data_IF_747381779873
#
_entry.id   IF_747381779873
#
_cell.length_a   1.000
_cell.length_b   1.000
_cell.length_c   1.000
_cell.angle_alpha   90.00
_cell.angle_beta   90.00
_cell.angle_gamma   90.00
#
_symmetry.space_group_name_H-M   'P 1'
#
loop_
_entity.id
_entity.type
_entity.pdbx_description
1 polymer ?
#
# COMPACT_ATOMS: atom_id res chain seq x y z
N UNK A 1 -16.70 12.78 2.58
CA UNK A 1 -15.99 11.02 3.21
C UNK A 1 -16.29 10.24 2.51
N UNK A 2 -15.12 9.17 2.09
CA UNK A 2 -14.95 7.70 1.73
C UNK A 2 -15.42 6.74 2.22
N UNK A 3 -16.36 5.66 1.25
CA UNK A 3 -16.66 4.70 2.12
C UNK A 3 -15.78 3.74 1.15
N UNK A 4 -14.98 2.92 2.00
CA UNK A 4 -13.90 2.15 1.91
C UNK A 4 -14.67 0.96 1.82
N UNK A 5 -14.13 -0.35 1.16
CA UNK A 5 -14.47 -1.76 1.17
C UNK A 5 -14.26 -1.88 2.12
N UNK A 6 -12.76 -1.64 3.00
CA UNK A 6 -12.18 -2.07 4.03
C UNK A 6 -11.60 -1.24 4.39
N UNK A 7 -10.96 -0.93 5.58
CA UNK A 7 -9.93 -0.28 6.42
C UNK A 7 -9.19 -1.15 7.39
N UNK A 8 -7.61 -0.90 7.35
CA UNK A 8 -6.98 -1.73 7.78
C UNK A 8 -5.78 -0.78 8.34
N UNK A 9 -4.95 -1.43 8.79
CA UNK A 9 -3.37 -0.59 9.11
C UNK A 9 -1.98 -1.83 8.23
N UNK A 10 -1.40 -0.96 7.85
CA UNK A 10 -0.28 -1.77 6.88
C UNK A 10 1.13 -1.37 7.73
N UNK A 11 2.01 -2.34 7.84
CA UNK A 11 2.87 -2.74 8.15
C UNK A 11 4.25 -0.97 7.13
N UNK A 12 4.74 -0.62 8.12
CA UNK A 12 5.14 0.65 7.02
C UNK A 12 6.51 1.14 8.14
N UNK A 13 7.60 1.86 7.32
CA UNK A 13 8.65 2.18 8.09
C UNK A 13 9.45 3.30 7.40
N UNK A 14 9.83 4.08 7.37
CA UNK A 14 11.22 4.68 6.70
C UNK A 14 12.55 4.07 6.54
N UNK A 15 12.96 3.87 5.08
CA UNK A 15 14.02 3.13 4.93
C UNK A 15 15.09 2.84 6.40
N UNK A 16 15.85 2.47 6.62
CA UNK A 16 16.93 2.31 7.59
C UNK A 16 16.13 1.85 9.29
N UNK A 17 14.97 2.49 9.13
CA UNK A 17 14.13 1.87 10.54
C UNK A 17 14.15 0.61 10.97
N UNK A 18 14.64 0.41 12.26
CA UNK A 18 14.61 -1.03 13.00
C UNK A 18 13.55 -1.70 13.14
N UNK A 19 12.57 -0.86 13.31
CA UNK A 19 10.70 -1.71 13.27
C UNK A 19 9.80 -0.87 12.63
N UNK A 20 9.17 -1.54 12.38
CA UNK A 20 7.76 -1.40 11.53
C UNK A 20 6.50 -0.61 12.44
N UNK A 21 6.39 0.36 12.17
CA UNK A 21 4.57 0.77 12.76
C UNK A 21 3.58 0.43 11.71
N UNK A 22 2.53 1.05 12.22
CA UNK A 22 1.10 0.96 11.09
C UNK A 22 0.68 2.00 11.00
N UNK A 23 0.29 1.82 9.38
CA UNK A 23 -0.07 2.85 8.47
C UNK A 23 -1.53 2.69 8.61
N UNK A 24 -2.30 3.81 8.65
CA UNK A 24 -3.69 3.49 8.41
C UNK A 24 -3.66 4.18 6.64
N UNK A 25 -4.80 2.53 6.59
CA UNK A 25 -5.05 2.82 5.16
C UNK A 25 -6.70 2.09 4.78
N UNK A 26 -7.36 2.74 3.75
CA UNK A 26 -8.75 2.39 2.94
C UNK A 26 -8.51 2.03 2.15
N UNK A 27 -9.57 0.91 1.63
CA UNK A 27 -9.37 -0.04 0.71
C UNK A 27 -10.39 0.21 -1.03
N UNK A 28 -10.13 0.24 -1.71
CA UNK A 28 -11.11 0.43 -2.63
C UNK A 28 -11.05 -0.75 -3.88
N UNK A 29 -11.59 -1.65 -3.46
CA UNK A 29 -11.38 -2.81 -3.97
C UNK A 29 -11.86 -2.58 -5.62
N UNK A 30 -11.07 -3.44 -6.78
CA UNK A 30 -11.67 -3.11 -7.94
C UNK A 30 -11.81 -4.92 -8.82
N UNK A 31 -12.49 -4.52 -10.02
CA UNK A 31 -12.43 -6.35 -10.93
C UNK A 31 -11.32 -6.15 -11.07
N UNK A 32 -11.21 -7.41 -11.49
CA UNK A 32 -8.95 -8.32 -12.16
C UNK A 32 -8.86 -8.25 -10.98
N UNK A 33 -9.21 -8.52 -9.47
CA UNK A 33 -7.96 -8.52 -8.81
C UNK A 33 -6.98 -6.96 -8.70
N UNK A 34 -7.48 -5.94 -9.05
CA UNK A 34 -6.85 -4.68 -8.63
C UNK A 34 -7.60 -4.04 -7.38
N UNK A 35 -6.55 -2.98 -7.16
CA UNK A 35 -7.29 -1.88 -6.13
C UNK A 35 -6.61 -0.99 -5.81
N UNK A 36 -7.26 0.11 -5.52
CA UNK A 36 -6.60 1.47 -5.13
C UNK A 36 -6.44 1.30 -3.65
N UNK A 37 -5.53 1.66 -2.80
CA UNK A 37 -5.51 1.83 -1.51
C UNK A 37 -4.74 3.14 -0.92
N UNK A 38 -5.32 4.37 -0.21
CA UNK A 38 -5.52 5.67 0.01
C UNK A 38 -4.45 5.14 1.72
N UNK A 39 -3.07 5.88 2.06
CA UNK A 39 -2.54 5.07 2.84
C UNK A 39 -2.21 7.02 3.47
N UNK A 40 -1.72 6.88 5.00
CA UNK A 40 -1.68 7.67 5.39
C UNK A 40 -0.30 7.55 5.40
N UNK A 41 1.15 8.31 5.25
CA UNK A 41 2.29 7.79 5.53
C UNK A 41 2.87 7.81 6.89
N UNK A 42 4.10 7.24 7.43
CA UNK A 42 4.86 7.64 8.96
C UNK A 42 4.70 9.02 8.85
N UNK A 43 4.78 10.44 7.81
CA UNK A 43 4.94 11.31 8.23
C UNK A 43 3.89 12.22 8.02
N UNK A 44 2.93 11.28 7.95
CA UNK A 44 1.28 12.31 8.22
C UNK A 44 0.81 12.50 7.15
N UNK A 45 1.46 12.04 5.67
CA UNK A 45 0.74 12.63 4.64
C UNK A 45 0.05 11.49 3.97
N UNK A 46 -0.83 11.76 3.06
CA UNK A 46 -1.87 10.59 2.66
C UNK A 46 -1.73 10.32 1.05
N UNK A 47 -1.68 9.36 0.06
CA UNK A 47 -1.48 8.97 -0.88
C UNK A 47 -2.01 7.73 -1.54
N UNK A 48 -1.68 7.42 -2.43
CA UNK A 48 -2.84 6.28 -3.21
C UNK A 48 -1.67 5.43 -3.73
N UNK A 49 -1.71 4.26 -3.63
CA UNK A 49 -1.32 3.01 -4.29
C UNK A 49 -2.54 2.57 -4.98
N UNK A 50 -2.42 2.15 -6.55
CA UNK A 50 -2.72 1.78 -7.64
C UNK A 50 -2.51 -0.16 -7.48
N UNK A 51 -2.55 -0.73 -7.14
CA UNK A 51 -2.20 -2.43 -7.97
C UNK A 51 -3.19 -2.52 -9.10
N UNK A 52 -2.37 -2.73 -10.18
CA UNK A 52 -3.17 -3.02 -11.43
C UNK A 52 -2.67 -4.18 -11.84
N UNK A 53 -2.97 -5.12 -12.83
CA UNK A 53 -2.62 -6.48 -13.18
C UNK A 53 -1.21 -5.75 -14.25
N UNK A 54 -0.77 -4.74 -14.98
CA UNK A 54 0.16 -4.10 -15.48
C UNK A 54 1.53 -4.01 -14.48
N UNK A 55 0.99 -3.67 -12.68
CA UNK A 55 2.29 -3.32 -11.89
C UNK A 55 1.53 -2.27 -10.82
N UNK A 56 2.34 -1.81 -10.31
CA UNK A 56 1.97 -1.35 -8.67
C UNK A 56 2.22 0.48 -9.01
N UNK A 57 1.90 0.98 -8.80
CA UNK A 57 2.12 2.79 -9.00
C UNK A 57 1.40 3.84 -7.94
N UNK A 58 2.08 4.85 -7.55
CA UNK A 58 1.51 5.83 -6.68
C UNK A 58 1.28 6.89 -7.22
N UNK A 59 -0.01 7.43 -6.90
CA UNK A 59 -0.09 9.19 -7.68
C UNK A 59 0.87 10.06 -6.65
N UNK A 60 2.06 10.95 -8.40
CA UNK A 60 2.98 11.55 -7.69
C UNK A 60 3.90 11.23 -7.31
N UNK A 61 4.12 9.96 -7.18
CA UNK A 61 5.21 9.14 -6.53
C UNK A 61 5.79 8.28 -7.24
N UNK A 62 7.36 7.91 -7.07
CA UNK A 62 7.78 6.73 -7.17
C UNK A 62 7.54 5.71 -6.76
N UNK A 63 7.62 4.30 -7.35
CA UNK A 63 7.53 3.27 -6.25
C UNK A 63 8.48 1.47 -7.03
N UNK A 64 8.64 1.51 -6.25
CA UNK A 64 9.39 -0.05 -6.45
C UNK A 64 8.25 -1.05 -5.91
N UNK A 65 8.16 -2.18 -6.16
CA UNK A 65 7.36 -3.02 -5.82
C UNK A 65 7.66 -4.51 -6.02
N UNK A 66 7.78 -5.51 -5.38
CA UNK A 66 7.75 -6.55 -5.12
C UNK A 66 7.02 -7.73 -4.13
N UNK A 67 6.76 -9.23 -5.15
CA UNK A 67 5.94 -9.82 -4.64
C UNK A 67 6.73 -10.89 -4.20
N UNK A 68 6.22 -11.47 -3.14
CA UNK A 68 6.79 -12.25 -2.20
C UNK A 68 5.87 -13.11 -1.22
N UNK A 69 5.87 -14.18 -1.70
CA UNK A 69 4.99 -15.00 -1.43
C UNK A 69 3.77 -14.46 -1.29
N UNK A 70 2.82 -13.94 -0.12
CA UNK A 70 1.66 -13.19 -0.22
C UNK A 70 1.70 -11.84 0.33
N UNK A 71 2.81 -11.17 0.04
CA UNK A 71 3.14 -10.02 0.66
C UNK A 71 3.77 -9.41 -0.55
N UNK A 72 3.14 -7.85 -0.93
CA UNK A 72 3.52 -7.31 -1.43
C UNK A 72 4.59 -6.20 -0.83
N UNK A 73 5.87 -5.81 -1.10
CA UNK A 73 6.83 -4.88 -0.31
C UNK A 73 6.72 -3.76 -1.47
N UNK A 74 6.75 -2.61 -0.59
CA UNK A 74 6.56 -1.33 -1.82
C UNK A 74 7.21 -0.44 -0.98
N UNK A 75 8.48 -0.16 -1.73
CA UNK A 75 9.14 1.28 -1.55
C UNK A 75 9.17 2.38 -2.30
N UNK A 76 8.71 3.55 -1.77
CA UNK A 76 8.31 4.85 -2.25
C UNK A 76 8.73 5.87 -1.98
N UNK A 77 9.68 6.10 -2.99
CA UNK A 77 10.33 7.50 -3.69
C UNK A 77 11.82 7.10 -2.56
N UNK A 78 12.00 6.04 -2.29
CA UNK A 78 13.24 5.55 -1.74
C UNK A 78 13.05 5.62 -0.73
N UNK A 79 12.38 6.47 0.06
CA UNK A 79 12.13 6.68 1.62
C UNK A 79 11.14 5.37 2.71
N UNK A 80 10.75 5.28 1.46
CA UNK A 80 9.96 3.98 2.85
C UNK A 80 9.40 3.00 2.38
N UNK A 81 8.76 2.42 3.12
CA UNK A 81 8.11 0.74 2.53
C UNK A 81 7.04 0.50 3.29
N UNK A 82 6.46 -0.07 2.32
CA UNK A 82 5.10 -0.48 3.15
C UNK A 82 4.73 -2.02 2.49
N UNK A 83 3.89 -2.60 3.73
CA UNK A 83 4.11 -4.13 3.37
C UNK A 83 2.37 -4.61 3.06
N UNK A 84 1.93 -4.82 1.89
CA UNK A 84 0.69 -4.80 1.68
C UNK A 84 0.58 -6.63 1.34
N UNK A 85 -0.37 -7.04 1.92
CA UNK A 85 -0.81 -8.60 1.84
C UNK A 85 -1.31 -8.36 0.64
N UNK A 86 -1.72 -9.87 0.10
CA UNK A 86 -2.33 -10.05 -1.16
C UNK A 86 -3.88 -9.85 -0.83
N UNK A 87 -4.28 -10.33 0.56
CA UNK A 87 -5.78 -10.57 0.95
C UNK A 87 -6.28 -8.93 1.04
N UNK A 88 -5.88 -7.73 1.47
CA UNK A 88 -6.03 -6.24 1.66
C UNK A 88 -6.47 -6.30 -0.02
N UNK A 89 -5.76 -6.71 -0.91
CA UNK A 89 -6.03 -6.12 -2.50
C UNK A 89 -7.14 -7.40 -3.06
N UNK A 90 -7.15 -8.30 -2.36
CA UNK A 90 -8.44 -9.89 -2.91
C UNK A 90 -9.28 -9.73 -2.16
N UNK A 91 -9.79 -9.22 -0.95
CA UNK A 91 -10.36 -9.27 -0.19
C UNK A 91 -10.42 -10.97 0.30
N UNK A 92 -9.86 -12.15 0.47
CA UNK A 92 -9.46 -13.10 0.71
C UNK A 92 -9.17 -13.87 1.54
#
# INVERSE_FOLDING_TARGET
TRDYDATTSLPCRMLGADAYQYCPAGILRMENREASIVVTSPGGEEFTFNFLQSGVNATGRTVRAELREDTWSVIVDNKEEYKVPLAAIEGG
#
